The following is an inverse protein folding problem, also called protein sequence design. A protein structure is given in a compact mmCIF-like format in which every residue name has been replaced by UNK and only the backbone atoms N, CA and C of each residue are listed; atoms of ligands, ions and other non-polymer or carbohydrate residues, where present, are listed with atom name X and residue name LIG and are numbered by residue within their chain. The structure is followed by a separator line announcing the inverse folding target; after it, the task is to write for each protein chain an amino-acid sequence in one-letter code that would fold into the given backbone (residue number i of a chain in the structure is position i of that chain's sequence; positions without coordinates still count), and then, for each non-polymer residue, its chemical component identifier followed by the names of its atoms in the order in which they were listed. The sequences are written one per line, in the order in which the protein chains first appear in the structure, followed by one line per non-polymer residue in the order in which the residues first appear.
data_IF_620580952717
#
_entry.id   IF_620580952717
#
_cell.length_a   1.000
_cell.length_b   1.000
_cell.length_c   1.000
_cell.angle_alpha   90.00
_cell.angle_beta   90.00
_cell.angle_gamma   90.00
#
_symmetry.space_group_name_H-M   'P 1'
#
loop_
_entity.id
_entity.type
_entity.pdbx_description
1 polymer ?
#
# COMPACT_ATOMS: atom_id res chain seq x y z
N UNK A 1 16.22 -16.53 -31.46
CA UNK A 1 15.34 -16.08 -32.63
C UNK A 1 13.99 -16.11 -32.37
N UNK A 2 13.68 -16.95 -31.30
CA UNK A 2 12.18 -16.90 -31.06
C UNK A 2 11.62 -16.03 -30.45
N UNK A 3 12.40 -14.84 -29.89
CA UNK A 3 11.81 -14.09 -28.53
C UNK A 3 10.94 -12.64 -29.83
N UNK A 4 11.96 -12.19 -30.81
CA UNK A 4 11.58 -11.04 -31.20
C UNK A 4 10.19 -11.22 -31.79
N UNK A 5 9.53 -12.54 -32.58
CA UNK A 5 8.52 -12.52 -33.54
C UNK A 5 7.20 -12.93 -32.19
N UNK A 6 7.51 -13.13 -30.90
CA UNK A 6 6.67 -13.14 -29.67
C UNK A 6 6.18 -11.59 -29.32
N UNK A 7 6.87 -10.49 -29.35
CA UNK A 7 6.66 -8.92 -29.32
C UNK A 7 6.28 -8.57 -30.41
N UNK A 8 6.36 -8.81 -31.44
CA UNK A 8 5.89 -8.00 -32.82
C UNK A 8 4.00 -8.65 -32.84
N UNK A 9 3.90 -9.78 -32.33
CA UNK A 9 2.73 -10.44 -32.29
C UNK A 9 1.32 -9.48 -31.23
N UNK A 10 2.25 -9.81 -29.87
CA UNK A 10 1.63 -8.90 -29.22
C UNK A 10 0.87 -6.80 -28.76
N UNK A 11 1.74 -6.60 -29.64
CA UNK A 11 1.36 -5.59 -30.59
C UNK A 11 0.17 -4.90 -31.55
N UNK A 12 -0.22 -6.37 -31.78
CA UNK A 12 -1.13 -6.40 -33.34
C UNK A 12 -2.77 -6.34 -32.54
N UNK A 13 -2.57 -6.74 -30.82
CA UNK A 13 -4.10 -6.82 -30.03
C UNK A 13 -4.70 -5.90 -29.38
N UNK A 14 -4.19 -4.80 -30.44
CA UNK A 14 -4.78 -3.44 -29.74
C UNK A 14 -6.58 -3.07 -30.24
N UNK A 15 -7.81 -3.65 -29.50
CA UNK A 15 -9.03 -3.51 -30.04
C UNK A 15 -8.90 -2.15 -30.73
N UNK A 16 -9.45 -2.06 -32.17
CA UNK A 16 -9.78 -1.12 -32.96
C UNK A 16 -11.09 -0.60 -32.41
N UNK A 17 -10.95 -0.33 -31.59
CA UNK A 17 -12.62 0.50 -30.55
C UNK A 17 -12.25 2.15 -30.28
N UNK A 18 -11.74 2.85 -31.44
CA UNK A 18 -12.23 4.20 -30.89
C UNK A 18 -13.26 4.57 -32.43
N UNK A 19 -14.41 3.94 -32.53
CA UNK A 19 -15.71 4.72 -32.81
C UNK A 19 -15.65 5.70 -31.92
N UNK A 20 -15.62 7.07 -33.20
CA UNK A 20 -15.88 8.46 -33.16
C UNK A 20 -17.15 8.47 -31.89
N UNK A 21 -16.87 8.23 -31.04
CA UNK A 21 -17.98 9.08 -29.79
C UNK A 21 -17.75 10.62 -30.19
N UNK A 22 -18.83 11.18 -30.66
CA UNK A 22 -18.88 12.38 -31.12
C UNK A 22 -18.68 12.99 -29.24
N UNK A 23 -18.25 13.95 -29.54
CA UNK A 23 -17.54 15.04 -28.03
C UNK A 23 -18.50 14.85 -27.00
N UNK A 24 -19.11 14.14 -26.55
CA UNK A 24 -19.96 14.31 -25.10
C UNK A 24 -19.37 15.72 -24.48
N UNK A 25 -20.30 16.69 -24.53
CA UNK A 25 -20.04 17.70 -23.93
C UNK A 25 -20.21 17.48 -22.31
N UNK A 26 -18.77 17.74 -21.71
CA UNK A 26 -18.25 17.63 -20.85
C UNK A 26 -19.25 18.66 -19.43
N UNK A 27 -20.26 18.77 -18.55
CA UNK A 27 -19.96 19.87 -17.82
C UNK A 27 -19.08 20.39 -17.05
N UNK A 28 -19.39 21.83 -16.45
CA UNK A 28 -18.35 22.12 -15.83
C UNK A 28 -18.39 21.27 -14.35
N UNK A 29 -19.09 20.83 -13.98
CA UNK A 29 -19.78 19.91 -12.65
C UNK A 29 -18.73 18.59 -12.84
N UNK A 30 -19.20 17.76 -13.65
CA UNK A 30 -18.70 16.69 -14.22
C UNK A 30 -16.44 17.03 -14.40
N UNK A 31 -16.24 17.73 -15.19
CA UNK A 31 -15.01 18.29 -15.12
C UNK A 31 -14.45 18.76 -13.98
N UNK A 32 -14.57 19.01 -13.08
CA UNK A 32 -14.43 19.39 -11.15
C UNK A 32 -14.47 17.89 -11.15
N UNK A 33 -15.38 17.62 -11.02
CA UNK A 33 -15.09 16.11 -10.43
C UNK A 33 -13.99 15.47 -10.74
N UNK A 34 -13.86 15.22 -12.37
CA UNK A 34 -12.97 14.94 -12.90
C UNK A 34 -11.09 15.46 -12.70
N UNK A 35 -11.44 16.18 -12.18
CA UNK A 35 -9.97 17.19 -11.86
C UNK A 35 -9.49 16.79 -10.45
N UNK A 36 -10.74 17.15 -9.52
CA UNK A 36 -10.59 16.62 -8.24
C UNK A 36 -9.92 15.05 -8.33
N UNK A 37 -10.70 14.06 -8.44
CA UNK A 37 -10.47 12.15 -8.59
C UNK A 37 -8.99 12.58 -9.33
N UNK A 38 -8.84 12.86 -9.71
CA UNK A 38 -7.41 12.79 -10.55
C UNK A 38 -6.01 14.43 -10.49
N UNK A 39 -6.55 15.12 -9.07
CA UNK A 39 -5.35 15.86 -8.83
C UNK A 39 -4.48 15.10 -7.95
N UNK A 40 -3.59 15.07 -8.49
CA UNK A 40 -2.22 14.62 -7.58
C UNK A 40 -2.12 15.11 -6.16
N UNK A 41 -1.86 16.76 -6.17
CA UNK A 41 -1.65 17.66 -5.03
C UNK A 41 -2.57 17.26 -4.11
N UNK A 42 -3.94 16.87 -3.91
CA UNK A 42 -5.17 16.14 -3.48
C UNK A 42 -4.88 15.35 -3.15
N UNK A 43 -4.22 14.34 -3.74
CA UNK A 43 -3.59 12.64 -3.25
C UNK A 43 -2.83 12.55 -2.55
N UNK A 44 -1.68 13.78 -2.65
CA UNK A 44 -0.19 14.00 -2.28
C UNK A 44 -0.95 14.33 -0.21
N UNK A 45 -1.64 15.37 -0.21
CA UNK A 45 -2.40 15.85 0.75
C UNK A 45 -3.08 14.93 2.08
N UNK A 46 -3.80 14.11 1.16
CA UNK A 46 -4.18 12.76 1.65
C UNK A 46 -3.39 11.76 2.33
N UNK A 47 -2.39 11.72 1.63
CA UNK A 47 -1.41 10.85 2.40
C UNK A 47 -0.72 11.17 3.60
N UNK A 48 -0.05 12.66 3.19
CA UNK A 48 -0.01 13.49 4.42
C UNK A 48 -0.59 13.47 5.40
N UNK A 49 -1.84 13.58 5.37
CA UNK A 49 -2.93 13.18 6.68
C UNK A 49 -3.16 12.05 7.42
N UNK A 50 -2.76 10.80 6.42
CA UNK A 50 -2.63 9.88 7.10
C UNK A 50 -1.30 9.68 7.83
N UNK A 51 -0.32 10.16 7.51
CA UNK A 51 0.96 9.99 8.47
C UNK A 51 1.01 10.73 9.30
N UNK A 52 0.24 11.70 9.03
CA UNK A 52 -0.01 12.82 10.68
C UNK A 52 -0.71 11.78 11.50
N UNK A 53 -1.98 11.34 11.06
CA UNK A 53 -3.07 10.35 12.31
C UNK A 53 -2.00 9.00 12.72
N UNK A 54 -1.03 8.49 11.87
CA UNK A 54 -0.13 7.26 12.43
C UNK A 54 1.07 7.79 13.64
N UNK A 55 1.58 9.04 12.94
CA UNK A 55 2.82 9.58 13.98
C UNK A 55 1.73 10.15 15.10
N UNK A 56 0.48 10.43 15.53
CA UNK A 56 -0.15 11.05 16.54
C UNK A 56 -0.70 9.56 17.29
N UNK A 57 -0.96 7.95 16.63
CA UNK A 57 -1.34 6.91 17.09
C UNK A 57 -0.06 6.23 17.36
N UNK A 58 1.33 6.34 17.25
CA UNK A 58 2.62 5.92 17.83
C UNK A 58 2.85 7.33 18.75
N UNK A 59 2.70 8.13 18.55
CA UNK A 59 2.52 9.54 20.28
C UNK A 59 2.01 9.12 21.25
N UNK A 60 0.59 8.72 20.93
CA UNK A 60 -0.53 8.49 21.68
C UNK A 60 0.19 6.98 22.75
N UNK A 61 0.52 5.87 21.46
CA UNK A 61 0.68 4.85 21.91
C UNK A 61 2.10 4.74 23.24
N UNK A 62 2.64 5.91 23.05
CA UNK A 62 3.92 5.57 24.12
C UNK A 62 3.48 6.59 25.64
N UNK A 63 2.50 7.19 25.89
CA UNK A 63 1.56 7.08 27.15
C UNK A 63 0.75 5.94 27.57
N UNK A 64 0.19 5.12 26.38
CA UNK A 64 -0.11 4.07 27.29
C UNK A 64 0.82 3.03 28.36
N UNK A 65 0.63 2.46 29.20
CA UNK A 65 0.90 0.95 29.15
C UNK A 65 1.04 -0.04 28.76
N UNK A 66 1.86 -0.63 28.23
CA UNK A 66 1.98 -1.72 26.82
C UNK A 66 1.90 -2.92 28.09
N UNK A 67 1.24 -4.12 27.74
CA UNK A 67 1.51 -5.53 28.18
C UNK A 67 1.92 -6.33 27.35
N UNK A 68 3.85 -6.96 27.69
CA UNK A 68 4.19 -7.69 27.33
C UNK A 68 4.49 -9.12 28.00
N UNK A 69 4.28 -10.29 27.43
CA UNK A 69 4.37 -11.51 27.97
C UNK A 69 5.51 -11.74 27.51
N UNK A 70 6.63 -12.29 27.88
CA UNK A 70 7.97 -13.31 27.82
C UNK A 70 7.83 -14.49 28.96
N UNK A 71 7.78 -15.39 28.08
CA UNK A 71 8.50 -16.99 28.90
C UNK A 71 9.96 -17.12 28.30
N UNK A 72 10.67 -17.19 30.28
CA UNK A 72 12.33 -17.58 29.75
C UNK A 72 12.29 -19.02 30.67
N UNK A 73 12.60 -19.68 30.17
CA UNK A 73 13.23 -21.09 30.53
C UNK A 73 14.77 -20.98 31.11
N UNK A 74 15.28 -20.68 32.21
CA UNK A 74 16.64 -21.18 32.79
C UNK A 74 16.78 -23.00 32.70
N UNK A 75 17.78 -23.15 31.84
CA UNK A 75 18.29 -24.58 32.62
C UNK A 75 19.19 -24.54 33.53
N UNK A 76 18.94 -24.78 34.77
CA UNK A 76 19.67 -25.06 35.73
C UNK A 76 20.65 -26.63 35.36
N UNK A 77 22.07 -25.80 34.93
CA UNK A 77 22.93 -27.18 34.84
C UNK A 77 23.09 -28.23 36.17
N UNK A 78 22.38 -29.28 35.75
CA UNK A 78 22.41 -29.73 37.33
C UNK A 78 23.45 -30.39 37.73
N UNK A 79 23.08 -30.27 39.38
CA UNK A 79 24.26 -30.37 39.78
C UNK A 79 24.05 -32.31 40.23
N UNK A 80 24.79 -32.79 39.53
CA UNK A 80 24.78 -34.94 39.85
C UNK A 80 25.33 -34.81 40.68
N UNK A 81 24.34 -34.92 41.73
CA UNK A 81 24.70 -35.74 42.88
C UNK A 81 25.36 -36.95 42.93
N UNK A 82 26.26 -36.79 43.44
CA UNK A 82 27.40 -38.67 43.20
C UNK A 82 27.12 -38.65 44.06
N UNK A 83 26.33 -39.52 44.88
CA UNK A 83 26.19 -40.29 45.80
C UNK A 83 27.23 -41.64 46.01
N UNK A 84 28.34 -41.46 46.23
CA UNK A 84 28.83 -42.96 46.55
C UNK A 84 29.27 -42.44 47.96
#
# INVERSE_FOLDING_TARGET
MKVLLTFFLLSSALPAAAQQAAPRAVTLDEAYRLALARSEELAASAEGVKQLEYAERQIRSAFRPSIYGFASETVGAGLSGRGQ
#
